data_IF_541381693983
#
_entry.id   IF_541381693983
#
_cell.length_a   1.000
_cell.length_b   1.000
_cell.length_c   1.000
_cell.angle_alpha   90.00
_cell.angle_beta   90.00
_cell.angle_gamma   90.00
#
_symmetry.space_group_name_H-M   'P 1'
#
loop_
_entity.id
_entity.type
_entity.pdbx_description
1 polymer ?
#
# COMPACT_ATOMS: atom_id res chain seq x y z
N UNK A 1 37.53 61.02 10.09
CA UNK A 1 36.39 60.19 10.70
C UNK A 1 35.27 59.84 9.71
N UNK A 2 35.57 58.29 8.87
CA UNK A 2 34.86 57.62 8.20
C UNK A 2 34.55 56.24 9.20
N UNK A 3 33.26 55.69 8.80
CA UNK A 3 33.20 54.39 9.89
C UNK A 3 33.43 52.83 8.40
N UNK A 4 34.36 52.00 9.08
CA UNK A 4 34.83 51.11 7.54
C UNK A 4 33.54 50.25 7.71
N UNK A 5 32.05 49.92 7.10
CA UNK A 5 31.01 48.89 7.12
C UNK A 5 31.92 47.62 6.60
N UNK A 6 31.69 46.89 7.08
CA UNK A 6 31.52 45.59 7.34
C UNK A 6 30.85 45.31 6.56
N UNK A 7 31.37 44.59 5.17
CA UNK A 7 30.43 44.06 4.13
C UNK A 7 30.31 42.31 4.58
N UNK A 8 28.89 42.05 5.88
CA UNK A 8 28.79 40.72 5.91
C UNK A 8 28.75 40.02 4.43
N UNK A 9 29.27 38.85 4.34
CA UNK A 9 29.24 38.28 3.37
C UNK A 9 27.97 37.08 3.68
N UNK A 10 27.27 36.73 2.60
CA UNK A 10 25.60 36.17 2.47
C UNK A 10 26.43 34.88 3.10
N UNK A 11 25.84 34.36 3.84
CA UNK A 11 26.22 32.89 4.30
C UNK A 11 25.23 32.18 3.75
N UNK A 12 25.50 31.37 2.54
CA UNK A 12 24.70 30.41 2.03
C UNK A 12 24.58 30.14 3.18
N UNK A 13 22.91 29.67 3.71
CA UNK A 13 22.57 28.93 4.35
C UNK A 13 21.59 27.85 3.44
N UNK A 14 21.69 26.44 3.54
CA UNK A 14 20.92 25.12 3.03
C UNK A 14 20.00 25.10 4.14
N UNK A 15 18.77 25.58 3.73
CA UNK A 15 17.89 24.95 4.58
C UNK A 15 17.38 23.68 3.77
N UNK A 16 17.12 22.38 5.08
CA UNK A 16 16.40 21.77 4.34
C UNK A 16 14.86 22.27 3.81
N UNK A 17 14.68 21.91 2.09
CA UNK A 17 13.32 22.09 2.09
C UNK A 17 13.03 21.38 2.60
N UNK A 18 11.73 21.33 3.58
CA UNK A 18 10.79 20.37 3.69
C UNK A 18 10.66 19.09 3.35
N UNK A 19 10.59 18.01 4.01
CA UNK A 19 10.93 16.05 3.47
C UNK A 19 9.60 16.04 2.78
N UNK A 20 10.03 15.84 1.77
CA UNK A 20 8.71 15.23 0.42
C UNK A 20 7.86 14.76 1.04
N UNK A 21 6.92 15.14 1.62
CA UNK A 21 5.40 14.71 2.10
C UNK A 21 4.40 14.62 0.86
N UNK A 22 4.74 14.29 -0.31
CA UNK A 22 3.97 14.06 -1.82
C UNK A 22 4.35 12.73 -2.40
N UNK A 23 3.53 11.50 -2.56
CA UNK A 23 3.67 10.47 -3.90
C UNK A 23 4.65 11.21 -4.53
N UNK A 24 5.69 10.37 -5.08
CA UNK A 24 6.27 10.66 -6.36
C UNK A 24 5.82 9.50 -7.37
N UNK A 25 5.24 10.09 -8.49
CA UNK A 25 4.65 9.36 -9.90
C UNK A 25 6.42 8.97 -10.59
N UNK A 26 6.72 7.97 -10.77
CA UNK A 26 7.85 7.27 -11.92
C UNK A 26 7.13 6.49 -13.23
N UNK A 27 6.97 7.86 -14.28
CA UNK A 27 6.75 7.36 -15.42
C UNK A 27 7.10 6.45 -16.78
N UNK A 28 6.83 5.13 -16.39
CA UNK A 28 7.30 4.35 -17.87
C UNK A 28 7.40 4.84 -19.06
N UNK A 29 7.86 5.09 -20.22
CA UNK A 29 7.58 5.22 -21.59
C UNK A 29 8.65 4.61 -22.30
N UNK A 30 9.37 3.62 -21.89
CA UNK A 30 10.21 2.80 -22.72
C UNK A 30 9.65 1.47 -22.47
N UNK A 31 9.84 0.69 -23.29
CA UNK A 31 10.01 -1.35 -23.42
C UNK A 31 11.28 -1.45 -23.44
N UNK A 32 12.46 -0.84 -23.10
CA UNK A 32 13.54 -1.04 -22.81
C UNK A 32 13.70 -1.86 -21.83
N UNK A 33 14.51 -2.81 -21.36
CA UNK A 33 14.62 -3.25 -20.53
C UNK A 33 15.32 -2.87 -19.17
N UNK A 34 16.69 -1.50 -19.46
CA UNK A 34 16.93 -0.78 -18.87
C UNK A 34 17.23 0.46 -19.38
N UNK A 35 17.35 1.80 -18.16
CA UNK A 35 17.90 2.94 -18.80
C UNK A 35 17.15 4.02 -18.14
N UNK A 36 17.19 5.48 -18.89
CA UNK A 36 16.21 6.27 -18.60
C UNK A 36 14.70 5.98 -18.96
N UNK A 37 13.74 5.97 -18.46
CA UNK A 37 12.23 5.78 -18.93
C UNK A 37 11.71 4.52 -18.55
N UNK A 38 12.75 3.08 -18.19
CA UNK A 38 12.48 1.56 -18.35
C UNK A 38 11.63 1.41 -16.81
N UNK A 39 10.79 0.23 -16.86
CA UNK A 39 10.52 -0.31 -15.53
C UNK A 39 11.51 -0.65 -14.16
N UNK A 40 12.41 -0.99 -14.71
CA UNK A 40 13.82 -0.98 -13.96
C UNK A 40 14.34 0.14 -13.33
N UNK A 41 14.46 1.43 -14.05
CA UNK A 41 14.73 2.74 -13.52
C UNK A 41 13.46 3.42 -12.48
N UNK A 42 12.51 3.05 -12.78
CA UNK A 42 11.30 3.13 -12.09
C UNK A 42 11.37 2.70 -10.68
N UNK A 43 11.33 1.46 -10.38
CA UNK A 43 11.46 0.30 -9.46
C UNK A 43 13.41 1.25 -8.49
N UNK A 44 14.10 2.17 -9.49
CA UNK A 44 15.46 1.76 -8.65
C UNK A 44 15.03 3.71 -8.11
N UNK A 45 14.36 4.21 -8.89
CA UNK A 45 14.11 5.41 -8.00
C UNK A 45 13.43 5.24 -7.07
N UNK A 46 11.96 4.45 -6.88
CA UNK A 46 10.96 4.16 -5.98
C UNK A 46 11.77 3.93 -4.70
N UNK A 47 12.63 2.79 -4.90
CA UNK A 47 13.69 2.41 -3.98
C UNK A 47 13.97 2.88 -3.08
N UNK A 48 14.82 4.41 -3.68
CA UNK A 48 15.33 5.36 -2.96
C UNK A 48 15.00 6.50 -2.36
N UNK A 49 13.32 6.04 -2.42
CA UNK A 49 12.53 6.94 -1.58
C UNK A 49 11.60 6.42 -0.42
N UNK A 50 11.80 6.77 0.73
CA UNK A 50 11.37 5.73 1.76
C UNK A 50 9.89 5.48 2.11
N UNK A 51 9.08 6.88 1.34
CA UNK A 51 7.63 7.15 1.56
C UNK A 51 7.05 6.35 0.21
N UNK A 52 5.82 6.37 0.30
CA UNK A 52 4.49 5.68 -0.96
C UNK A 52 5.06 6.50 -2.25
N UNK A 53 5.57 5.52 -3.41
CA UNK A 53 5.30 6.27 -4.66
C UNK A 53 4.68 5.66 -5.57
N UNK A 54 4.45 5.99 -6.73
CA UNK A 54 3.08 5.65 -7.91
C UNK A 54 4.62 5.29 -9.27
N UNK A 55 4.69 4.08 -9.44
CA UNK A 55 4.67 3.63 -10.90
C UNK A 55 3.88 3.84 -11.97
N UNK A 56 3.59 4.37 -12.52
CA UNK A 56 2.69 4.96 -13.61
C UNK A 56 3.37 4.51 -15.76
N UNK A 57 2.78 3.86 -16.09
CA UNK A 57 3.25 3.90 -17.50
C UNK A 57 2.24 4.71 -18.71
N UNK A 58 2.68 5.31 -19.63
CA UNK A 58 2.78 5.74 -20.77
C UNK A 58 3.79 5.75 -21.88
N UNK A 59 4.14 4.35 -22.28
CA UNK A 59 4.70 4.33 -23.22
C UNK A 59 3.42 4.65 -24.80
N UNK A 60 4.53 5.09 -25.66
CA UNK A 60 3.99 5.16 -26.90
C UNK A 60 3.72 4.06 -27.38
N UNK A 61 2.34 3.55 -28.62
CA UNK A 61 2.34 2.26 -29.38
C UNK A 61 0.68 2.27 -29.06
N UNK A 62 0.72 1.81 -29.87
CA UNK A 62 -0.53 0.55 -29.87
C UNK A 62 -0.42 -0.96 -29.54
N UNK A 63 -1.64 -1.54 -28.63
CA UNK A 63 -1.84 -2.59 -28.14
C UNK A 63 -0.98 -3.14 -26.83
N UNK A 64 -0.33 -4.44 -26.57
CA UNK A 64 0.28 -4.70 -25.71
C UNK A 64 1.60 -4.39 -25.94
N UNK A 65 2.05 -3.96 -24.52
CA UNK A 65 3.56 -2.97 -24.67
C UNK A 65 4.51 -3.96 -23.50
N UNK A 66 5.27 -4.75 -24.34
CA UNK A 66 6.15 -5.82 -24.43
C UNK A 66 7.23 -5.48 -23.52
N UNK A 67 7.72 -5.43 -22.27
CA UNK A 67 9.02 -5.19 -21.27
C UNK A 67 9.98 -6.22 -21.82
N UNK A 68 10.46 -6.93 -22.21
CA UNK A 68 11.61 -8.18 -22.49
C UNK A 68 12.42 -8.14 -21.28
N UNK A 69 12.10 -8.43 -19.82
CA UNK A 69 13.06 -8.64 -18.99
C UNK A 69 14.25 -9.35 -19.38
N UNK A 70 15.76 -8.67 -19.64
CA UNK A 70 16.62 -9.87 -19.73
C UNK A 70 17.66 -10.32 -18.54
N UNK A 71 17.15 -9.60 -17.07
CA UNK A 71 17.59 -10.30 -16.36
C UNK A 71 16.73 -9.78 -14.97
N UNK A 72 17.14 -10.72 -14.10
CA UNK A 72 16.33 -9.95 -12.25
C UNK A 72 15.98 -8.45 -11.92
N UNK A 73 14.55 -8.27 -12.32
CA UNK A 73 14.74 -6.89 -11.67
C UNK A 73 14.80 -6.81 -10.62
N UNK A 74 14.96 -5.52 -10.18
CA UNK A 74 15.58 -5.15 -8.53
C UNK A 74 14.49 -5.56 -7.69
N UNK A 75 14.55 -6.22 -6.47
CA UNK A 75 13.40 -6.02 -5.43
C UNK A 75 12.37 -4.90 -5.24
N UNK A 76 11.57 -4.56 -4.69
CA UNK A 76 10.85 -3.42 -4.51
C UNK A 76 10.62 -3.79 -3.09
N UNK A 77 11.25 -2.63 -2.53
CA UNK A 77 11.95 -2.38 -1.13
C UNK A 77 11.18 -1.42 -0.44
N UNK A 78 10.91 -1.13 -1.57
CA UNK A 78 9.93 0.62 -0.37
C UNK A 78 8.59 0.26 -0.85
N UNK A 79 7.34 0.66 -0.16
CA UNK A 79 6.24 0.85 -0.58
C UNK A 79 5.87 1.43 -2.10
N UNK A 80 5.18 1.21 -2.59
CA UNK A 80 4.81 1.76 -4.17
C UNK A 80 4.12 1.01 -5.13
N UNK A 81 3.19 1.94 -5.37
CA UNK A 81 1.97 1.37 -6.64
C UNK A 81 2.39 1.34 -7.66
N UNK A 82 2.73 -0.05 -8.06
CA UNK A 82 2.42 -0.75 -9.97
C UNK A 82 1.39 -0.32 -10.58
N UNK A 83 1.13 0.64 -11.25
CA UNK A 83 -0.46 0.68 -11.97
C UNK A 83 -0.10 0.52 -13.51
N UNK A 84 -0.50 -0.78 -13.90
CA UNK A 84 -0.55 -0.98 -14.93
C UNK A 84 -1.82 -0.19 -16.01
N UNK A 85 -3.11 -0.21 -15.29
CA UNK A 85 -3.91 0.81 -16.04
C UNK A 85 -4.19 1.94 -16.29
N UNK A 86 -2.60 2.67 -15.73
CA UNK A 86 -2.17 3.91 -16.42
C UNK A 86 -1.77 4.11 -17.81
N UNK A 87 -1.81 3.18 -18.15
CA UNK A 87 -1.48 2.43 -19.85
C UNK A 87 -2.49 3.35 -20.38
N UNK A 88 -2.15 4.36 -21.39
CA UNK A 88 -3.44 4.15 -21.94
C UNK A 88 -4.38 3.02 -23.41
N UNK A 89 -5.20 3.24 -23.15
CA UNK A 89 -5.94 2.46 -23.28
C UNK A 89 -6.40 1.02 -22.51
N UNK A 90 -5.51 0.99 -21.74
CA UNK A 90 -5.88 -0.12 -20.73
C UNK A 90 -7.64 0.40 -19.76
N UNK A 91 -7.51 -0.55 -19.34
CA UNK A 91 -9.09 -0.50 -18.54
C UNK A 91 -8.87 -1.79 -17.31
N UNK A 92 -9.34 -1.68 -16.12
CA UNK A 92 -9.76 -2.58 -14.92
C UNK A 92 -11.27 -3.05 -15.35
N UNK A 93 -10.93 -4.38 -14.91
CA UNK A 93 -12.22 -5.42 -14.70
C UNK A 93 -13.48 -4.64 -14.32
N UNK A 94 -14.58 -4.43 -14.87
CA UNK A 94 -16.20 -3.82 -14.63
C UNK A 94 -17.01 -4.46 -14.39
N UNK A 95 -16.88 -6.11 -14.84
CA UNK A 95 -17.61 -6.93 -14.41
C UNK A 95 -17.82 -8.19 -13.87
N UNK A 96 -18.97 -8.11 -12.62
CA UNK A 96 -18.37 -9.36 -11.23
C UNK A 96 -18.15 -10.64 -11.76
N UNK A 97 -19.21 -10.83 -12.72
CA UNK A 97 -18.69 -12.83 -13.73
C UNK A 97 -18.59 -12.91 -14.70
N UNK A 98 -17.16 -11.67 -15.25
CA UNK A 98 -16.24 -11.63 -16.37
C UNK A 98 -15.11 -11.29 -15.77
N UNK A 99 -14.28 -11.40 -16.90
CA UNK A 99 -13.16 -10.62 -17.11
C UNK A 99 -13.18 -9.82 -18.29
N UNK A 100 -13.16 -8.31 -18.32
CA UNK A 100 -13.18 -7.55 -19.47
C UNK A 100 -12.26 -6.86 -19.23
N UNK A 101 -11.26 -6.47 -18.30
CA UNK A 101 -10.01 -5.92 -17.87
C UNK A 101 -9.04 -5.90 -19.37
N UNK A 102 -8.71 -4.55 -19.83
CA UNK A 102 -7.35 -4.11 -20.94
C UNK A 102 -6.48 -4.18 -20.41
N UNK A 103 -5.43 -5.37 -20.17
CA UNK A 103 -4.17 -5.13 -19.79
C UNK A 103 -3.05 -4.74 -20.67
N UNK A 104 -2.42 -4.08 -20.49
CA UNK A 104 -1.61 -3.45 -21.91
C UNK A 104 0.05 -3.24 -21.61
N UNK A 105 0.14 -3.53 -20.30
CA UNK A 105 1.68 -3.86 -19.76
C UNK A 105 2.33 -4.96 -20.16
N UNK A 106 3.13 -5.90 -20.64
CA UNK A 106 3.54 -6.98 -20.36
C UNK A 106 5.07 -7.29 -20.00
N UNK A 107 4.84 -8.26 -19.18
CA UNK A 107 6.41 -8.22 -18.52
C UNK A 107 6.84 -9.79 -18.85
N UNK A 108 7.54 -9.92 -20.09
CA UNK A 108 8.25 -10.97 -20.34
C UNK A 108 9.57 -11.18 -20.04
N UNK A 109 9.35 -12.64 -19.41
CA UNK A 109 10.73 -13.20 -18.41
C UNK A 109 11.32 -14.24 -19.45
N UNK A 110 11.28 -14.50 -20.89
CA UNK A 110 11.92 -15.33 -21.70
C UNK A 110 13.46 -14.97 -21.45
N UNK A 111 13.78 -13.82 -21.62
CA UNK A 111 15.22 -13.89 -21.14
C UNK A 111 15.56 -13.25 -20.24
N UNK A 112 14.93 -13.28 -19.33
CA UNK A 112 14.88 -13.13 -17.49
C UNK A 112 16.41 -13.62 -16.69
N UNK A 113 16.06 -15.02 -16.93
CA UNK A 113 16.93 -15.67 -16.11
C UNK A 113 16.28 -16.75 -15.52
N UNK A 114 16.71 -17.86 -14.62
CA UNK A 114 16.11 -17.85 -13.16
C UNK A 114 15.56 -17.60 -12.09
N UNK A 115 14.41 -16.10 -12.51
CA UNK A 115 14.16 -15.41 -11.33
C UNK A 115 12.84 -15.40 -11.15
N UNK A 116 12.08 -14.66 -10.16
CA UNK A 116 10.80 -14.33 -10.29
C UNK A 116 10.42 -13.20 -11.25
N UNK A 117 9.24 -12.68 -11.60
CA UNK A 117 8.96 -11.28 -12.60
C UNK A 117 9.17 -10.33 -11.63
N UNK A 118 8.24 -10.38 -10.24
CA UNK A 118 8.44 -9.25 -9.35
C UNK A 118 8.85 -9.93 -8.11
N UNK A 119 9.33 -9.06 -7.53
CA UNK A 119 10.00 -9.64 -6.12
C UNK A 119 9.44 -8.19 -5.06
N UNK A 120 8.15 -8.34 -4.40
CA UNK A 120 7.30 -7.72 -3.31
C UNK A 120 8.53 -7.61 -1.93
N UNK A 121 9.44 -7.06 -1.24
CA UNK A 121 10.63 -7.01 -0.17
C UNK A 121 9.82 -6.42 0.97
N UNK A 122 9.91 -5.11 0.27
CA UNK A 122 9.65 -3.47 1.78
C UNK A 122 7.92 -3.92 2.42
N UNK A 123 6.71 -4.73 1.57
CA UNK A 123 5.58 -4.44 1.76
C UNK A 123 4.80 -3.54 1.27
N UNK A 124 3.66 -3.12 1.65
CA UNK A 124 2.40 -1.60 1.76
C UNK A 124 2.80 -1.70 -0.40
N UNK A 125 3.03 -2.59 -1.24
CA UNK A 125 3.44 -2.65 -2.39
C UNK A 125 1.75 -3.11 -3.06
N UNK A 126 1.40 -2.01 -3.99
CA UNK A 126 -0.10 -2.61 -4.67
C UNK A 126 0.18 -2.74 -6.17
N UNK A 127 0.35 -4.06 -6.82
CA UNK A 127 0.77 -4.20 -8.17
C UNK A 127 -0.80 -4.68 -8.76
N UNK A 128 -1.14 -3.79 -9.83
CA UNK A 128 -1.73 -3.67 -10.63
C UNK A 128 -1.70 -3.47 -12.25
N UNK A 129 -2.92 -4.38 -12.55
CA UNK A 129 -3.26 -4.29 -14.48
C UNK A 129 -2.00 -4.44 -15.31
N UNK A 130 -0.87 -5.27 -14.79
CA UNK A 130 0.11 -6.50 -15.34
C UNK A 130 0.17 -7.23 -15.93
N UNK A 131 0.13 -7.53 -16.91
CA UNK A 131 0.31 -8.81 -17.89
C UNK A 131 1.90 -9.57 -16.58
N UNK A 132 2.44 -10.96 -16.52
CA UNK A 132 3.31 -11.55 -16.15
C UNK A 132 3.60 -12.31 -16.52
N UNK A 133 4.22 -12.76 -17.00
CA UNK A 133 4.29 -14.24 -18.34
C UNK A 133 5.98 -14.56 -18.64
N UNK A 134 5.98 -16.27 -19.07
CA UNK A 134 7.27 -16.62 -19.27
C UNK A 134 8.38 -16.70 -18.34
N UNK A 135 7.93 -16.54 -17.41
CA UNK A 135 9.15 -16.21 -16.29
C UNK A 135 9.54 -17.50 -15.63
N UNK A 136 11.14 -18.33 -15.72
CA UNK A 136 11.54 -19.14 -15.23
C UNK A 136 11.38 -19.46 -13.57
N UNK A 137 11.06 -18.35 -12.81
CA UNK A 137 10.67 -18.61 -11.46
C UNK A 137 9.18 -18.60 -11.30
N UNK A 138 8.59 -17.68 -10.24
CA UNK A 138 7.25 -17.31 -9.91
C UNK A 138 7.11 -16.06 -10.44
N UNK A 139 5.40 -15.99 -11.18
CA UNK A 139 5.40 -14.70 -11.68
C UNK A 139 5.35 -13.21 -10.74
N UNK A 140 5.17 -13.39 -9.19
CA UNK A 140 4.95 -12.51 -8.06
C UNK A 140 5.38 -13.20 -7.45
N UNK A 141 6.77 -13.01 -6.30
CA UNK A 141 6.95 -13.41 -5.01
C UNK A 141 6.68 -12.64 -3.68
N UNK A 142 5.62 -12.87 -3.39
CA UNK A 142 5.58 -12.20 -2.01
C UNK A 142 6.53 -12.54 -0.45
N UNK A 143 7.42 -12.07 -0.33
CA UNK A 143 8.50 -11.49 0.54
C UNK A 143 8.69 -10.89 1.69
N UNK A 144 6.95 -10.46 1.93
CA UNK A 144 6.67 -8.93 3.05
C UNK A 144 5.33 -9.55 2.86
N UNK A 145 4.83 -8.72 4.32
CA UNK A 145 3.70 -8.37 4.42
C UNK A 145 2.84 -6.54 4.08
N UNK A 146 1.71 -7.05 3.88
CA UNK A 146 0.35 -6.36 3.07
C UNK A 146 0.84 -5.91 2.10
N UNK A 147 0.85 -6.50 0.69
CA UNK A 147 0.63 -6.19 -0.72
C UNK A 147 -0.64 -6.68 -0.91
N UNK A 148 -0.91 -5.93 -2.15
CA UNK A 148 -2.33 -6.06 -2.72
C UNK A 148 -2.17 -6.63 -4.13
N UNK A 149 -1.98 -7.36 -4.75
CA UNK A 149 -1.67 -7.78 -6.08
C UNK A 149 -3.89 -8.58 -6.71
N UNK A 150 -3.83 -7.12 -7.54
CA UNK A 150 -5.17 -7.40 -7.56
C UNK A 150 -5.20 -6.56 -9.92
N UNK A 151 -6.02 -7.46 -10.54
CA UNK A 151 -6.51 -6.88 -11.82
C UNK A 151 -5.28 -7.66 -12.70
N UNK A 152 -4.30 -8.53 -12.13
CA UNK A 152 -3.26 -8.86 -12.84
C UNK A 152 -3.66 -10.18 -13.72
N UNK A 153 -2.53 -10.18 -14.98
CA UNK A 153 -3.02 -11.63 -15.62
C UNK A 153 -1.87 -12.25 -15.07
N UNK A 154 -1.78 -13.43 -14.48
CA UNK A 154 -0.08 -14.12 -14.35
C UNK A 154 -0.30 -15.45 -14.77
N UNK A 155 1.25 -15.57 -15.44
CA UNK A 155 1.12 -17.04 -16.55
C UNK A 155 0.36 -16.65 -17.67
N UNK A 156 -0.81 -15.77 -17.97
CA UNK A 156 -1.77 -15.54 -18.97
C UNK A 156 -1.25 -14.59 -19.76
N UNK A 157 -1.95 -14.21 -20.79
CA UNK A 157 -1.86 -13.78 -22.32
C UNK A 157 -3.12 -12.23 -22.07
N UNK A 158 -2.81 -11.37 -22.57
CA UNK A 158 -3.14 -9.83 -22.53
C UNK A 158 -4.75 -10.25 -22.65
N UNK A 159 -5.61 -11.32 -22.96
CA UNK A 159 -6.90 -12.06 -22.69
C UNK A 159 -7.16 -12.62 -21.76
N UNK A 160 -6.31 -12.68 -20.63
CA UNK A 160 -7.32 -13.18 -19.71
C UNK A 160 -7.04 -15.06 -19.66
N UNK A 161 -6.87 -15.67 -20.83
CA UNK A 161 -7.08 -17.04 -21.14
C UNK A 161 -6.10 -17.60 -21.91
N UNK A 162 -5.09 -16.97 -22.62
CA UNK A 162 -3.97 -17.61 -23.36
C UNK A 162 -3.44 -18.07 -22.63
N UNK A 163 -2.88 -19.39 -21.75
CA UNK A 163 -1.89 -19.58 -21.54
C UNK A 163 -0.59 -19.43 -21.39
N UNK A 164 0.35 -18.62 -21.27
CA UNK A 164 1.76 -18.07 -21.19
C UNK A 164 2.69 -18.86 -20.47
N UNK A 165 2.50 -19.48 -19.35
CA UNK A 165 2.88 -19.67 -18.26
C UNK A 165 3.75 -19.15 -17.63
N UNK A 166 4.35 -19.12 -15.96
CA UNK A 166 5.89 -19.38 -15.33
C UNK A 166 5.71 -20.41 -15.16
N UNK A 167 7.23 -21.00 -15.02
CA UNK A 167 7.77 -22.02 -14.69
C UNK A 167 7.46 -22.29 -13.01
N UNK A 168 7.41 -21.48 -12.59
CA UNK A 168 6.62 -21.50 -10.68
C UNK A 168 5.43 -20.99 -10.73
N UNK A 169 4.62 -20.66 -9.55
CA UNK A 169 3.99 -20.15 -8.89
C UNK A 169 2.95 -18.99 -10.03
N UNK A 170 1.63 -18.22 -10.01
CA UNK A 170 1.41 -17.33 -10.17
C UNK A 170 1.70 -16.39 -9.54
N UNK A 171 1.55 -16.76 -7.97
CA UNK A 171 2.26 -15.98 -6.85
C UNK A 171 2.52 -16.61 -5.63
N UNK A 172 3.67 -16.61 -5.46
CA UNK A 172 3.89 -17.31 -4.21
C UNK A 172 4.46 -16.24 -3.30
N UNK A 173 3.54 -16.87 -1.78
CA UNK A 173 4.25 -16.02 -0.82
C UNK A 173 5.22 -16.66 0.33
N UNK A 174 6.23 -16.58 -0.29
CA UNK A 174 7.81 -16.82 0.55
C UNK A 174 8.58 -16.22 1.94
N UNK A 175 8.12 -14.96 2.20
CA UNK A 175 7.64 -15.02 3.05
C UNK A 175 6.76 -13.39 3.70
N UNK A 176 5.92 -14.19 4.82
CA UNK A 176 5.15 -12.90 5.14
C UNK A 176 4.68 -13.24 6.33
N UNK A 177 4.51 -12.88 7.55
CA UNK A 177 3.54 -12.87 8.49
C UNK A 177 2.57 -12.08 8.14
N UNK A 178 0.92 -13.09 8.22
CA UNK A 178 -0.68 -12.72 7.87
C UNK A 178 -0.27 -11.94 9.17
N UNK A 179 -0.04 -10.69 9.15
CA UNK A 179 -0.40 -9.70 9.91
C UNK A 179 -1.89 -9.39 9.60
N UNK A 180 -2.75 -9.84 10.46
CA UNK A 180 -3.94 -9.65 10.56
C UNK A 180 -3.79 -8.02 11.29
N UNK A 181 -4.62 -7.12 10.88
CA UNK A 181 -4.74 -5.83 11.49
C UNK A 181 -5.58 -6.00 12.44
N UNK A 182 -4.67 -5.42 13.74
CA UNK A 182 -5.24 -5.49 14.82
C UNK A 182 -5.95 -4.08 14.71
N UNK A 183 -7.37 -4.06 15.27
CA UNK A 183 -8.60 -2.98 15.20
C UNK A 183 -8.31 -2.21 16.22
N UNK A 184 -8.12 -1.22 15.38
CA UNK A 184 -7.90 0.01 16.27
C UNK A 184 -9.21 0.98 16.51
N UNK A 185 -10.41 0.84 15.73
CA UNK A 185 -11.16 1.44 15.37
C UNK A 185 -12.37 0.64 14.63
N UNK A 186 -14.05 0.95 14.82
CA UNK A 186 -14.88 0.48 14.30
C UNK A 186 -15.95 0.92 14.85
N UNK A 187 -16.81 1.40 13.77
CA UNK A 187 -18.11 2.03 14.21
C UNK A 187 -19.30 1.73 12.81
N UNK A 188 -20.26 1.29 12.88
CA UNK A 188 -21.24 0.88 12.20
C UNK A 188 -22.46 1.61 12.30
N UNK A 189 -22.64 2.38 13.42
CA UNK A 189 -23.10 3.92 13.47
C UNK A 189 -24.92 2.85 13.88
N UNK A 190 -25.14 2.22 13.89
CA UNK A 190 -26.08 1.47 14.98
C UNK A 190 -26.41 1.71 15.88
N UNK A 191 -25.08 2.13 16.74
CA UNK A 191 -25.20 3.26 17.80
C UNK A 191 -24.51 4.79 18.08
N UNK A 192 -23.67 5.25 19.12
CA UNK A 192 -24.01 6.61 19.31
C UNK A 192 -22.61 6.67 18.21
N UNK A 193 -23.00 7.89 17.66
CA UNK A 193 -21.50 8.60 17.21
C UNK A 193 -20.57 8.93 18.62
N UNK A 194 -19.39 8.36 18.37
CA UNK A 194 -18.53 9.15 18.96
C UNK A 194 -17.69 10.40 19.05
N UNK A 195 -17.05 11.15 20.28
CA UNK A 195 -16.66 12.35 20.00
C UNK A 195 -15.35 12.38 18.96
N UNK A 196 -14.71 11.23 18.46
CA UNK A 196 -13.48 11.09 17.38
C UNK A 196 -14.14 11.89 15.84
N UNK A 197 -15.55 12.03 15.65
CA UNK A 197 -16.37 12.62 14.69
C UNK A 197 -16.34 13.76 14.56
N UNK A 198 -15.60 14.65 13.66
CA UNK A 198 -16.42 16.11 13.49
C UNK A 198 -17.89 16.17 13.48
N UNK A 199 -18.82 15.61 13.00
CA UNK A 199 -20.39 15.47 13.10
C UNK A 199 -20.83 14.30 13.49
N UNK A 200 -21.67 14.23 14.24
CA UNK A 200 -22.96 12.84 14.39
C UNK A 200 -23.97 12.45 14.24
N UNK A 201 -24.43 13.56 12.88
CA UNK A 201 -25.35 13.46 11.85
C UNK A 201 -25.88 11.78 11.44
N UNK A 202 -26.97 11.22 11.57
CA UNK A 202 -27.24 9.99 10.84
C UNK A 202 -28.08 10.20 10.67
N UNK A 203 -28.73 9.43 9.68
CA UNK A 203 -29.59 9.16 9.08
C UNK A 203 -29.91 7.57 8.58
N UNK A 204 -31.40 7.10 8.72
CA UNK A 204 -31.52 5.61 8.26
C UNK A 204 -32.21 5.39 6.76
N UNK A 205 -31.81 4.41 6.31
CA UNK A 205 -32.05 3.88 4.91
C UNK A 205 -33.39 3.78 5.20
N UNK A 206 -34.00 3.62 3.45
CA UNK A 206 -35.97 3.92 3.35
C UNK A 206 -36.18 2.04 3.40
N UNK A 207 -35.07 1.46 2.70
CA UNK A 207 -35.03 0.11 2.58
C UNK A 207 -33.90 -0.45 3.97
N UNK A 208 -34.52 -1.23 4.56
CA UNK A 208 -33.59 -2.25 4.98
C UNK A 208 -33.46 -1.40 6.34
N UNK A 209 -33.46 -0.26 7.03
CA UNK A 209 -33.45 0.59 8.11
C UNK A 209 -32.30 0.53 8.40
N UNK A 210 -31.15 0.71 7.56
CA UNK A 210 -29.80 0.47 7.91
C UNK A 210 -29.39 2.07 8.81
N UNK A 211 -28.66 2.16 10.28
CA UNK A 211 -28.17 3.74 10.57
C UNK A 211 -27.15 3.63 10.03
N UNK A 212 -26.71 4.85 9.41
CA UNK A 212 -25.19 5.40 8.97
C UNK A 212 -25.13 6.78 9.52
N UNK A 213 -23.70 7.12 9.45
CA UNK A 213 -23.14 8.61 9.68
C UNK A 213 -23.35 9.38 8.32
N UNK A 214 -24.31 10.50 7.80
CA UNK A 214 -25.31 10.90 7.09
C UNK A 214 -26.50 11.34 7.29
N UNK A 215 -27.24 11.92 6.32
CA UNK A 215 -26.77 12.32 4.97
C UNK A 215 -25.76 13.49 5.09
N UNK A 216 -24.93 13.48 4.51
CA UNK A 216 -23.69 14.88 3.90
C UNK A 216 -23.20 15.59 2.77
N UNK A 217 -23.81 16.32 1.87
CA UNK A 217 -23.64 17.50 1.01
C UNK A 217 -22.06 17.35 0.39
N UNK A 218 -21.87 18.78 0.71
CA UNK A 218 -20.28 19.01 0.46
C UNK A 218 -19.38 19.42 1.42
N UNK A 219 -19.96 18.81 2.85
CA UNK A 219 -18.96 18.96 3.81
C UNK A 219 -17.69 17.88 3.63
N UNK A 220 -16.67 18.14 4.66
CA UNK A 220 -15.72 17.21 4.90
C UNK A 220 -16.03 16.70 6.63
N UNK A 221 -16.39 15.62 6.68
CA UNK A 221 -16.30 14.73 8.08
C UNK A 221 -15.10 14.25 8.36
N UNK A 222 -14.83 14.63 9.62
CA UNK A 222 -12.99 14.19 10.37
C UNK A 222 -13.18 13.17 11.07
N UNK A 223 -12.71 11.82 10.80
CA UNK A 223 -12.14 11.03 12.15
C UNK A 223 -11.17 11.15 12.27
N UNK A 224 -10.87 11.56 13.85
CA UNK A 224 -9.59 11.83 14.59
C UNK A 224 -9.05 10.62 15.84
N UNK A 225 -8.55 9.37 15.15
CA UNK A 225 -7.80 8.39 16.06
C UNK A 225 -6.88 8.76 17.14
N UNK A 226 -6.75 9.43 18.20
CA UNK A 226 -5.42 9.56 19.19
C UNK A 226 -4.76 8.38 18.76
N UNK A 227 -3.19 9.16 18.69
CA UNK A 227 -1.74 8.41 18.93
C UNK A 227 -1.61 7.25 19.76
N UNK A 228 -2.64 7.62 20.90
CA UNK A 228 -2.55 6.98 22.16
C UNK A 228 -2.89 5.06 22.15
N UNK A 229 -3.97 5.27 20.73
CA UNK A 229 -5.38 4.29 20.86
C UNK A 229 -4.14 3.46 19.27
N UNK A 230 -3.15 4.12 19.00
CA UNK A 230 -2.62 2.97 17.32
C UNK A 230 -1.16 2.19 18.50
N UNK A 231 -1.67 0.78 18.29
CA UNK A 231 0.00 -0.25 18.95
C UNK A 231 1.16 0.37 18.50
N UNK A 232 1.80 0.15 19.37
CA UNK A 232 3.23 0.25 19.47
C UNK A 232 3.55 -0.17 18.37
N UNK A 233 4.57 -0.33 17.20
CA UNK A 233 5.40 -0.74 16.35
C UNK A 233 4.42 -0.83 14.93
N UNK A 234 3.25 -0.35 14.93
CA UNK A 234 2.43 0.12 13.69
C UNK A 234 3.24 0.85 12.95
N UNK A 235 3.43 0.27 11.30
CA UNK A 235 4.33 1.21 9.87
C UNK A 235 3.26 1.00 9.06
N UNK A 236 1.98 0.70 9.27
CA UNK A 236 0.84 0.66 8.22
C UNK A 236 -0.49 0.88 9.08
N UNK A 237 -1.54 1.47 8.18
CA UNK A 237 -2.45 1.20 9.10
C UNK A 237 -3.75 1.38 7.78
N UNK A 238 -4.96 -0.07 7.74
CA UNK A 238 -5.97 0.51 6.96
C UNK A 238 -6.92 0.71 7.11
N UNK A 239 -7.71 1.44 6.42
CA UNK A 239 -9.09 1.83 6.30
C UNK A 239 -10.20 1.18 5.24
N UNK A 240 -11.26 0.57 6.47
CA UNK A 240 -12.44 0.01 5.33
C UNK A 240 -13.88 0.72 5.79
N UNK A 241 -14.85 1.16 4.76
CA UNK A 241 -15.64 1.21 4.85
C UNK A 241 -16.85 1.07 3.71
N UNK A 242 -18.35 0.83 3.88
CA UNK A 242 -19.55 1.25 3.14
C UNK A 242 -19.70 2.91 2.97
N UNK A 243 -19.64 3.62 1.43
CA UNK A 243 -19.64 4.36 1.15
C UNK A 243 -21.08 4.66 0.45
N UNK A 244 -21.96 5.23 1.18
CA UNK A 244 -23.48 5.44 0.64
C UNK A 244 -23.57 6.64 -0.04
N UNK A 245 -23.57 6.08 -1.88
CA UNK A 245 -23.83 7.14 -2.90
C UNK A 245 -25.27 7.63 -3.00
N UNK A 246 -25.72 8.23 -2.81
CA UNK A 246 -27.14 8.54 -2.64
C UNK A 246 -27.61 9.91 -3.16
N UNK A 247 -28.82 9.31 -4.57
CA UNK A 247 -29.56 10.25 -5.40
C UNK A 247 -28.84 10.43 -6.49
N UNK A 248 -28.85 11.59 -7.22
CA UNK A 248 -28.37 11.92 -8.56
C UNK A 248 -27.00 12.15 -8.81
N UNK A 249 -26.23 11.32 -8.26
CA UNK A 249 -24.83 11.66 -8.50
C UNK A 249 -24.52 11.43 -9.94
N UNK A 250 -24.00 12.51 -10.55
CA UNK A 250 -23.56 13.31 -11.25
C UNK A 250 -22.09 13.01 -12.48
N UNK A 251 -20.92 11.98 -11.80
CA UNK A 251 -20.42 11.64 -12.20
C UNK A 251 -19.17 12.84 -12.73
N UNK A 252 -18.58 12.20 -13.65
CA UNK A 252 -17.72 13.69 -14.44
C UNK A 252 -18.20 14.62 -15.06
N UNK A 253 -19.60 14.86 -15.26
CA UNK A 253 -20.50 16.04 -15.67
C UNK A 253 -19.55 17.28 -15.13
N UNK A 254 -19.52 18.12 -16.34
CA UNK A 254 -19.04 19.45 -15.91
C UNK A 254 -20.13 20.53 -16.63
N UNK A 255 -20.95 19.97 -16.95
CA UNK A 255 -22.01 20.95 -18.11
C UNK A 255 -23.32 21.41 -16.75
N UNK A 256 -23.47 22.61 -17.58
CA UNK A 256 -24.81 22.88 -16.87
C UNK A 256 -25.73 23.39 -15.47
N UNK A 257 -24.37 22.99 -14.54
CA UNK A 257 -24.23 22.80 -12.73
C UNK A 257 -24.62 21.64 -12.33
N UNK A 258 -24.39 20.51 -13.31
CA UNK A 258 -24.79 19.45 -13.06
C UNK A 258 -23.75 18.23 -12.92
N UNK A 259 -22.95 18.73 -11.73
CA UNK A 259 -21.56 17.80 -11.83
C UNK A 259 -19.99 18.79 -11.45
N UNK A 260 -18.93 18.67 -11.54
CA UNK A 260 -18.83 16.87 -11.39
C UNK A 260 -19.18 16.06 -9.47
N UNK A 261 -19.77 15.18 -9.54
CA UNK A 261 -19.78 14.93 -8.19
C UNK A 261 -18.93 14.25 -7.22
N UNK A 262 -17.58 14.63 -7.02
CA UNK A 262 -16.92 14.21 -6.45
C UNK A 262 -17.05 13.97 -4.92
N UNK A 263 -16.07 12.65 -4.72
CA UNK A 263 -15.53 12.39 -3.10
C UNK A 263 -13.89 12.09 -3.08
N UNK A 264 -13.60 12.28 -2.34
CA UNK A 264 -12.48 12.47 -1.89
C UNK A 264 -12.48 11.68 -0.39
N UNK A 265 -10.91 11.00 -0.15
CA UNK A 265 -10.31 10.15 1.13
C UNK A 265 -8.97 11.27 1.37
N UNK A 266 -8.82 12.18 2.19
CA UNK A 266 -7.81 12.52 3.05
C UNK A 266 -7.02 12.33 4.07
N UNK A 267 -5.49 12.22 4.32
CA UNK A 267 -4.96 11.71 5.33
C UNK A 267 -5.02 13.19 5.96
N UNK A 268 -4.46 13.68 7.30
CA UNK A 268 -4.51 14.94 7.94
C UNK A 268 -3.01 15.46 7.65
N UNK A 269 -2.08 14.60 7.25
CA UNK A 269 -0.60 15.24 6.07
C UNK A 269 -0.73 15.03 4.88
N UNK A 270 -2.11 15.50 4.49
CA UNK A 270 -2.62 16.05 2.86
C UNK A 270 -2.09 14.44 1.85
N UNK A 271 -1.96 13.86 1.80
CA UNK A 271 -2.05 12.59 1.59
C UNK A 271 -3.11 11.91 1.08
N UNK A 272 -3.76 11.74 -0.30
CA UNK A 272 -4.78 11.61 -0.97
C UNK A 272 -4.97 9.95 -1.17
N UNK A 273 -6.05 9.41 -0.42
CA UNK A 273 -5.74 8.33 -0.77
C UNK A 273 -7.05 7.14 -1.91
N UNK A 274 -7.88 8.64 -1.81
CA UNK A 274 -9.30 8.38 -3.47
C UNK A 274 -9.29 9.63 -3.28
N UNK A 275 -9.65 10.34 -4.88
CA UNK A 275 -10.01 10.79 -5.15
C UNK A 275 -10.39 11.08 -6.76
N UNK A 276 -12.21 11.18 -6.41
CA UNK A 276 -12.58 10.05 -8.13
C UNK A 276 -13.88 11.08 -7.76
N UNK A 277 -15.01 10.68 -8.92
CA UNK A 277 -16.15 10.71 -9.05
C UNK A 277 -17.59 9.83 -8.99
N UNK A 278 -18.50 9.87 -8.67
CA UNK A 278 -19.77 8.32 -8.69
C UNK A 278 -20.58 9.27 -9.71
N UNK A 279 -21.69 8.19 -10.13
CA UNK A 279 -22.63 7.93 -11.00
C UNK A 279 -23.66 7.13 -10.63
N UNK A 280 -24.99 7.75 -10.11
CA UNK A 280 -25.99 6.71 -10.19
C UNK A 280 -27.00 7.18 -10.85
N UNK A 281 -26.59 7.85 -11.99
CA UNK A 281 -27.33 8.59 -13.37
C UNK A 281 -27.06 7.79 -14.34
N UNK A 282 -28.13 7.67 -15.60
CA UNK A 282 -27.20 6.81 -17.20
C UNK A 282 -27.09 7.94 -17.70
N UNK A 283 -25.44 8.66 -18.26
CA UNK A 283 -25.03 9.85 -18.51
C UNK A 283 -26.20 10.21 -20.21
N UNK A 284 -26.61 11.58 -19.34
CA UNK A 284 -27.04 12.57 -20.77
C UNK A 284 -26.42 12.82 -21.96
N UNK A 285 -25.13 12.38 -21.72
CA UNK A 285 -23.89 12.79 -22.55
C UNK A 285 -23.32 11.67 -22.48
N UNK A 286 -22.99 10.92 -23.99
CA UNK A 286 -21.46 10.33 -23.61
C UNK A 286 -20.02 10.76 -22.68
N UNK A 287 -20.14 12.05 -22.15
CA UNK A 287 -19.11 12.78 -21.83
C UNK A 287 -19.16 12.64 -20.13
N UNK A 288 -20.39 12.32 -19.49
CA UNK A 288 -20.61 11.76 -18.10
C UNK A 288 -20.99 10.50 -17.03
N UNK A 289 -20.11 9.96 -17.82
CA UNK A 289 -19.59 8.87 -16.42
C UNK A 289 -19.06 8.82 -15.30
N UNK A 290 -18.25 7.99 -14.51
CA UNK A 290 -18.15 8.06 -13.53
C UNK A 290 -16.37 7.58 -13.78
N UNK A 291 -15.55 8.54 -12.61
CA UNK A 291 -13.79 8.25 -12.70
C UNK A 291 -14.01 6.79 -11.67
N UNK A 292 -14.32 6.88 -10.75
CA UNK A 292 -14.20 5.21 -9.68
C UNK A 292 -14.72 4.01 -10.48
N UNK A 293 -13.79 3.09 -10.43
CA UNK A 293 -12.76 3.00 -9.52
C UNK A 293 -11.36 3.79 -9.79
N UNK A 294 -11.22 4.67 -10.75
CA UNK A 294 -9.80 5.07 -11.30
C UNK A 294 -9.73 6.90 -10.51
N UNK A 295 -9.31 7.51 -11.18
CA UNK A 295 -8.83 9.18 -10.74
C UNK A 295 -9.94 10.01 -11.53
N UNK A 296 -10.47 10.92 -10.86
CA UNK A 296 -11.29 12.06 -11.44
C UNK A 296 -10.70 12.85 -12.38
N UNK A 297 -10.67 13.14 -13.66
CA UNK A 297 -10.18 13.86 -14.15
C UNK A 297 -9.32 13.36 -15.66
N UNK A 298 -8.80 11.84 -15.25
CA UNK A 298 -8.56 11.59 -16.49
C UNK A 298 -9.29 10.13 -17.15
N UNK A 299 -10.07 9.49 -15.69
CA UNK A 299 -10.16 8.06 -16.23
C UNK A 299 -11.71 8.36 -15.95
N UNK A 300 -12.43 7.12 -16.78
CA UNK A 300 -14.16 7.06 -17.08
C UNK A 300 -14.37 6.00 -17.52
N UNK A 301 -15.39 5.40 -16.66
CA UNK A 301 -16.21 4.09 -16.40
C UNK A 301 -17.62 4.84 -16.37
N UNK A 302 -18.70 3.48 -17.07
CA UNK A 302 -20.07 3.26 -16.88
C UNK A 302 -20.77 3.99 -15.41
N UNK A 303 -21.45 4.48 -15.19
CA UNK A 303 -21.95 4.34 -13.94
C UNK A 303 -22.43 3.51 -13.08
N UNK A 304 -22.35 3.42 -12.03
CA UNK A 304 -21.93 2.53 -10.95
C UNK A 304 -21.27 1.23 -10.72
N UNK A 305 -20.09 1.46 -11.81
CA UNK A 305 -18.86 0.71 -11.50
C UNK A 305 -18.21 0.51 -10.72
N UNK A 306 -18.41 -1.12 -10.16
CA UNK A 306 -17.66 -0.83 -9.16
C UNK A 306 -18.09 -1.19 -7.30
N UNK A 307 -19.74 -0.48 -7.77
CA UNK A 307 -20.48 -0.42 -7.01
C UNK A 307 -20.67 -2.27 -5.82
N UNK A 308 -21.34 -2.34 -5.06
CA UNK A 308 -21.38 -3.46 -4.54
C UNK A 308 -22.68 -3.50 -4.39
N UNK A 309 -23.49 -2.66 -4.23
CA UNK A 309 -25.28 -2.76 -4.21
C UNK A 309 -25.93 -1.72 -5.10
N UNK A 310 -26.77 -1.84 -5.41
CA UNK A 310 -27.32 -0.96 -6.86
C UNK A 310 -28.71 -0.82 -6.45
N UNK A 311 -29.36 0.29 -6.48
CA UNK A 311 -30.80 0.87 -6.07
C UNK A 311 -31.40 -0.34 -4.90
N UNK A 312 -30.56 -0.13 -3.53
CA UNK A 312 -30.97 -1.42 -2.32
C UNK A 312 -31.32 -0.82 -1.80
N UNK A 313 -31.01 0.90 -1.28
CA UNK A 313 -31.42 1.28 -0.06
C UNK A 313 -32.54 2.23 0.02
N UNK A 314 -33.19 2.54 -1.37
CA UNK A 314 -34.58 2.83 -1.19
C UNK A 314 -34.62 4.34 -1.20
N UNK A 315 -33.86 5.21 -1.58
CA UNK A 315 -33.48 6.61 -2.04
C UNK A 315 -33.86 6.87 -3.34
N UNK A 316 -34.99 7.45 -3.68
CA UNK A 316 -35.42 8.00 -4.86
C UNK A 316 -35.19 9.49 -5.60
N UNK A 317 -34.74 10.03 -6.70
CA UNK A 317 -35.09 10.94 -7.35
C UNK A 317 -36.66 11.11 -8.45
N UNK A 318 -37.45 11.78 -8.27
CA UNK A 318 -38.56 11.65 -8.82
C UNK A 318 -39.11 10.44 -8.62
N UNK A 319 -39.26 9.38 -9.78
CA UNK A 319 -40.13 8.42 -9.66
C UNK A 319 -38.60 6.61 -9.68
N UNK A 320 -37.91 7.38 -9.86
CA UNK A 320 -36.64 6.84 -10.20
C UNK A 320 -35.74 6.11 -8.43
N UNK A 321 -35.38 4.89 -8.36
CA UNK A 321 -34.89 4.80 -7.41
C UNK A 321 -33.32 4.72 -7.81
N UNK A 322 -32.35 5.72 -7.11
CA UNK A 322 -31.42 5.96 -7.14
C UNK A 322 -30.13 5.95 -5.81
N UNK A 323 -29.38 4.60 -5.91
CA UNK A 323 -29.01 4.64 -4.92
C UNK A 323 -27.54 3.84 -5.22
N UNK A 324 -26.07 4.01 -4.38
CA UNK A 324 -25.46 3.07 -4.81
C UNK A 324 -24.30 2.43 -3.46
N UNK A 325 -24.28 1.54 -3.20
CA UNK A 325 -23.02 1.47 -2.21
C UNK A 325 -21.38 0.88 -2.58
N UNK A 326 -20.85 1.55 -2.12
CA UNK A 326 -19.28 0.87 -2.36
C UNK A 326 -18.61 0.36 -1.40
N UNK A 327 -17.44 -0.51 -1.22
CA UNK A 327 -16.42 -0.78 0.00
C UNK A 327 -15.33 -0.45 -0.52
N UNK A 328 -14.85 0.96 -0.19
CA UNK A 328 -13.43 1.30 -0.09
C UNK A 328 -12.54 0.55 0.98
N UNK A 329 -11.42 -0.09 0.08
CA UNK A 329 -10.42 -0.33 1.38
C UNK A 329 -8.93 0.27 1.01
N UNK A 330 -8.17 1.28 1.73
CA UNK A 330 -7.25 1.55 1.45
C UNK A 330 -6.44 0.80 2.63
N UNK A 331 -4.75 0.87 2.03
CA UNK A 331 -3.81 0.36 2.94
C UNK A 331 -2.57 1.86 2.81
N UNK A 332 -1.89 2.47 3.67
CA UNK A 332 -1.44 3.46 3.75
C UNK A 332 -0.08 3.59 5.21
N UNK A 333 0.93 3.65 4.61
CA UNK A 333 1.93 4.24 5.74
C UNK A 333 1.84 4.91 6.87
N UNK A 334 1.70 4.57 7.83
CA UNK A 334 2.18 5.16 9.48
C UNK A 334 3.49 5.32 10.31
N UNK A 335 3.60 6.78 10.41
CA UNK A 335 4.73 7.43 10.58
C UNK A 335 4.79 7.84 12.06
N UNK A 336 4.04 7.61 12.49
CA UNK A 336 3.70 7.74 14.19
C UNK A 336 2.62 9.42 14.06
N UNK A 337 2.12 9.58 15.03
CA UNK A 337 0.54 10.92 15.61
C UNK A 337 -0.21 10.35 15.26
N UNK A 338 -1.59 11.07 15.82
CA UNK A 338 -2.96 11.06 15.38
C UNK A 338 -3.42 10.70 13.59
N UNK A 339 -4.20 9.60 13.93
CA UNK A 339 -4.62 9.35 12.53
C UNK A 339 -5.95 9.99 12.63
N UNK A 340 -5.29 10.70 11.22
CA UNK A 340 -6.99 11.69 10.77
C UNK A 340 -7.09 11.33 9.10
N UNK A 341 -8.40 11.24 9.18
CA UNK A 341 -9.31 10.71 8.10
C UNK A 341 -10.05 11.74 7.92
N UNK A 342 -9.64 12.66 6.24
CA UNK A 342 -10.69 13.52 5.83
C UNK A 342 -11.82 13.03 4.59
N UNK A 343 -12.85 12.94 5.11
CA UNK A 343 -13.79 12.22 3.85
C UNK A 343 -14.66 13.34 3.69
N UNK A 344 -14.51 13.91 1.98
CA UNK A 344 -14.89 14.91 1.78
C UNK A 344 -15.71 15.24 0.81
N UNK A 345 -16.97 15.30 0.24
CA UNK A 345 -17.96 15.47 -0.78
C UNK A 345 -17.54 16.89 -1.64
N UNK A 346 -17.88 17.24 -2.66
CA UNK A 346 -17.95 18.27 -3.44
C UNK A 346 -19.12 17.94 -4.33
N UNK A 347 -19.99 18.26 -4.06
CA UNK A 347 -21.43 17.84 -4.64
C UNK A 347 -22.03 19.56 -5.18
N UNK A 348 -22.42 19.44 -6.54
CA UNK A 348 -23.02 20.32 -7.28
C UNK A 348 -24.58 21.17 -6.49
N UNK A 349 -25.26 20.15 -5.62
CA UNK A 349 -27.03 20.62 -6.04
C UNK A 349 -26.80 19.43 -4.71
N UNK A 350 -26.28 19.60 -3.04
CA UNK A 350 -26.82 19.01 -1.81
C UNK A 350 -27.68 18.76 -1.43
N UNK A 351 -28.20 17.66 -0.75
CA UNK A 351 -29.78 18.16 -0.03
C UNK A 351 -30.29 17.14 -1.12
N UNK A 352 -31.43 17.30 -1.60
CA UNK A 352 -32.75 16.76 -2.00
C UNK A 352 -32.43 16.10 -3.59
N UNK A 353 -31.03 16.55 -4.15
CA UNK A 353 -30.71 15.93 -5.13
C UNK A 353 -29.72 15.43 -4.90
N UNK A 354 -28.37 15.88 -4.73
CA UNK A 354 -27.34 14.67 -4.11
C UNK A 354 -26.89 14.48 -2.51
N UNK A 355 -26.59 13.09 -2.21
CA UNK A 355 -25.61 13.30 -0.48
C UNK A 355 -25.12 11.99 -0.61
N UNK A 356 -24.00 11.89 0.45
CA UNK A 356 -23.38 10.95 0.64
C UNK A 356 -23.77 10.36 2.38
N UNK A 357 -23.22 9.18 2.30
CA UNK A 357 -22.66 8.90 3.94
C UNK A 357 -22.24 7.58 3.83
N UNK A 358 -21.15 7.35 5.62
CA UNK A 358 -20.44 5.93 5.89
C UNK A 358 -21.46 5.22 6.96
N UNK A 359 -21.34 3.93 6.33
CA UNK A 359 -21.02 2.74 7.38
C UNK A 359 -20.12 1.78 7.41
N UNK A 360 -20.21 1.20 8.34
CA UNK A 360 -18.96 -0.21 8.92
C UNK A 360 -17.71 0.66 8.57
N UNK A 361 -17.65 1.71 9.55
CA UNK A 361 -15.99 2.13 9.33
C UNK A 361 -15.17 1.50 10.33
N UNK A 362 -13.77 0.81 9.55
CA UNK A 362 -12.75 0.33 10.67
C UNK A 362 -11.40 0.77 9.83
N UNK A 363 -10.67 0.87 11.22
CA UNK A 363 -9.48 1.22 10.58
C UNK A 363 -8.21 -0.32 11.77
N UNK A 364 -7.92 -0.65 11.28
CA UNK A 364 -6.88 -2.21 11.42
C UNK A 364 -5.15 -1.47 11.15
N UNK A 365 -4.18 -1.78 12.81
CA UNK A 365 -3.04 -1.46 12.37
C UNK A 365 -2.40 -2.47 12.42
N UNK A 366 -1.69 -2.35 11.40
CA UNK A 366 -0.72 -3.31 10.98
C UNK A 366 0.85 -2.80 11.48
N UNK A 367 1.18 -3.87 12.40
CA UNK A 367 2.58 -4.13 12.87
C UNK A 367 3.72 -4.29 11.84
N UNK A 368 4.95 -3.88 11.85
CA UNK A 368 5.81 -3.87 11.24
C UNK A 368 6.56 -5.24 10.79
N UNK A 369 6.58 -5.88 10.45
CA UNK A 369 7.04 -7.52 9.91
C UNK A 369 8.67 -6.97 9.63
N UNK A 370 9.37 -7.41 11.00
CA UNK A 370 10.64 -7.56 10.92
C UNK A 370 10.87 -8.70 10.58
N UNK A 371 11.34 -8.54 9.15
CA UNK A 371 12.22 -9.75 8.10
C UNK A 371 13.32 -10.17 9.43
N UNK A 372 13.78 -10.61 10.06
CA UNK A 372 14.82 -11.24 10.78
C UNK A 372 16.19 -11.60 9.79
N UNK A 373 15.47 -12.10 8.32
CA UNK A 373 17.08 -12.51 7.88
C UNK A 373 17.69 -11.41 6.49
N UNK A 374 16.17 -9.88 6.48
CA UNK A 374 16.41 -8.74 5.76
C UNK A 374 17.40 -7.66 6.23
N UNK A 375 16.30 -7.13 7.75
CA UNK A 375 16.56 -6.16 8.35
C UNK A 375 17.67 -6.61 9.69
N UNK A 376 18.18 -7.89 9.79
CA UNK A 376 19.19 -8.46 10.49
C UNK A 376 20.50 -8.92 9.66
N UNK A 377 20.21 -8.58 8.17
CA UNK A 377 21.29 -8.97 7.31
C UNK A 377 22.51 -7.63 7.35
N UNK A 378 23.69 -8.12 6.91
CA UNK A 378 25.09 -7.21 7.12
C UNK A 378 24.98 -6.17 6.29
N UNK A 379 24.11 -5.94 5.08
CA UNK A 379 24.33 -4.55 3.95
C UNK A 379 22.12 -4.29 4.41
N UNK A 380 21.70 -4.70 5.31
CA UNK A 380 20.42 -3.63 5.22
C UNK A 380 20.15 -3.73 7.09
N UNK A 381 21.16 -3.22 7.71
CA UNK A 381 21.17 -2.75 8.84
C UNK A 381 20.78 -1.11 9.03
N UNK A 382 19.47 -0.34 9.12
CA UNK A 382 19.63 0.57 9.68
C UNK A 382 20.01 1.44 10.85
N UNK A 383 20.70 0.71 11.77
CA UNK A 383 21.53 1.30 12.71
C UNK A 383 23.13 1.05 13.00
N UNK A 384 23.68 1.26 11.75
CA UNK A 384 25.34 0.92 12.03
C UNK A 384 25.77 -0.42 13.01
N UNK A 385 26.78 -0.62 13.43
CA UNK A 385 27.59 -1.83 13.67
C UNK A 385 26.58 -2.62 14.87
N UNK A 386 26.28 -3.68 14.66
CA UNK A 386 25.31 -4.61 15.26
C UNK A 386 25.69 -4.56 17.28
N UNK A 387 24.68 -3.96 17.86
CA UNK A 387 24.49 -3.83 19.05
C UNK A 387 23.53 -4.97 19.49
N UNK A 388 23.69 -5.88 20.21
CA UNK A 388 22.53 -6.75 20.71
C UNK A 388 21.93 -6.38 22.21
N UNK A 389 21.07 -6.63 22.79
CA UNK A 389 20.73 -6.38 24.00
C UNK A 389 19.30 -7.00 24.55
N UNK A 390 19.46 -6.93 26.41
CA UNK A 390 17.90 -7.56 26.75
C UNK A 390 17.19 -6.40 27.40
N UNK A 391 15.63 -6.99 27.15
CA UNK A 391 14.93 -5.65 28.03
C UNK A 391 14.64 -6.87 29.33
N UNK A 392 14.14 -6.54 30.17
CA UNK A 392 13.40 -6.65 31.47
C UNK A 392 12.09 -7.57 31.03
N UNK A 393 11.27 -6.30 30.36
CA UNK A 393 9.61 -6.39 30.18
C UNK A 393 9.81 -5.83 29.15
N UNK A 394 8.86 -6.32 28.23
CA UNK A 394 7.93 -5.86 27.29
C UNK A 394 7.77 -4.10 27.18
N UNK A 395 8.45 -3.49 26.26
CA UNK A 395 8.66 -1.85 26.22
C UNK A 395 9.45 -1.20 27.20
N UNK A 396 10.14 -1.81 27.64
CA UNK A 396 11.45 -1.24 28.37
C UNK A 396 12.67 -1.11 27.79
N UNK A 397 13.83 -0.26 28.46
CA UNK A 397 14.80 0.09 27.62
C UNK A 397 15.90 -0.93 27.69
N UNK A 398 16.19 -0.93 26.21
CA UNK A 398 17.12 -2.21 26.23
C UNK A 398 18.81 -2.38 26.75
N UNK A 399 18.97 -3.12 27.69
CA UNK A 399 20.24 -3.57 28.25
C UNK A 399 21.66 -3.85 27.02
N UNK A 400 22.45 -3.14 26.39
CA UNK A 400 22.98 -3.76 25.39
C UNK A 400 24.26 -4.75 26.13
N UNK A 401 24.68 -5.94 25.26
CA UNK A 401 25.30 -6.58 25.64
C UNK A 401 26.91 -6.54 25.37
N UNK A 402 27.98 -6.57 25.66
CA UNK A 402 28.86 -5.76 26.04
C UNK A 402 30.20 -5.91 24.78
N UNK A 403 30.13 -6.96 24.01
CA UNK A 403 30.29 -6.69 22.39
C UNK A 403 30.15 -8.19 22.34
N UNK A 404 30.42 -8.91 21.00
CA UNK A 404 30.58 -9.88 20.00
C UNK A 404 31.56 -10.73 20.17
N UNK A 405 31.78 -12.08 20.29
CA UNK A 405 32.84 -12.79 20.64
C UNK A 405 33.30 -14.13 19.17
N UNK A 406 34.02 -13.89 18.68
CA UNK A 406 33.48 -14.90 17.03
C UNK A 406 34.20 -16.18 17.97
N UNK A 407 33.31 -17.19 18.14
CA UNK A 407 33.73 -18.48 18.75
C UNK A 407 34.78 -19.29 17.32
N UNK A 408 35.48 -20.08 18.38
CA UNK A 408 37.10 -20.87 17.81
C UNK A 408 36.49 -22.21 17.92
N UNK A 409 35.42 -22.75 18.66
CA UNK A 409 35.87 -24.19 19.18
C UNK A 409 34.07 -24.61 18.78
N UNK A 410 33.90 -26.14 18.24
CA UNK A 410 33.58 -26.59 18.09
C UNK A 410 32.70 -26.79 16.54
N UNK A 411 31.40 -27.25 16.83
CA UNK A 411 30.89 -27.10 15.42
C UNK A 411 30.03 -25.93 14.91
N UNK A 412 30.28 -25.08 15.79
CA UNK A 412 30.10 -23.69 15.68
C UNK A 412 31.55 -22.27 14.95
N UNK A 413 32.28 -23.21 15.15
CA UNK A 413 33.61 -22.67 14.62
C UNK A 413 33.15 -21.54 13.49
N UNK A 414 33.39 -20.17 13.29
CA UNK A 414 33.38 -18.97 12.61
C UNK A 414 32.27 -18.15 12.67
N UNK A 415 31.22 -18.85 13.85
CA UNK A 415 30.06 -18.03 14.34
C UNK A 415 30.71 -16.89 15.13
N UNK A 416 29.30 -15.63 15.16
CA UNK A 416 29.29 -14.64 15.98
C UNK A 416 28.75 -14.50 17.14
N UNK A 417 28.64 -14.56 18.67
CA UNK A 417 28.02 -15.14 19.52
C UNK A 417 27.98 -13.52 20.69
N UNK A 418 26.50 -13.47 20.81
CA UNK A 418 26.38 -12.72 22.01
C UNK A 418 25.36 -13.43 23.29
N UNK A 419 25.56 -13.46 24.37
CA UNK A 419 25.01 -13.68 25.92
C UNK A 419 25.47 -12.76 26.81
N UNK A 420 24.78 -13.17 27.88
CA UNK A 420 24.80 -12.75 29.11
C UNK A 420 25.89 -13.28 29.92
N UNK A 421 26.77 -12.59 30.14
CA UNK A 421 28.12 -13.60 30.69
C UNK A 421 27.66 -13.61 32.44
N UNK A 422 26.70 -13.07 32.66
CA UNK A 422 26.67 -13.47 34.18
C UNK A 422 25.45 -14.48 34.53
N UNK A 423 25.22 -15.32 33.24
CA UNK A 423 24.44 -16.32 33.26
C UNK A 423 24.84 -17.44 32.10
N UNK A 424 26.07 -17.63 31.71
CA UNK A 424 26.77 -17.89 31.04
C UNK A 424 26.43 -20.04 31.79
N UNK A 425 26.79 -20.15 32.66
CA UNK A 425 26.07 -21.19 33.55
C UNK A 425 25.33 -22.20 33.65
N UNK A 426 24.18 -21.24 33.46
CA UNK A 426 22.55 -21.49 33.65
C UNK A 426 21.79 -21.48 32.38
N UNK A 427 22.68 -22.15 30.90
CA UNK A 427 22.04 -21.84 29.76
C UNK A 427 21.60 -20.17 29.51
N UNK A 428 22.50 -19.23 29.16
CA UNK A 428 21.83 -17.93 29.21
C UNK A 428 20.89 -17.68 28.07
N UNK A 429 20.42 -17.16 27.89
CA UNK A 429 19.81 -16.31 26.79
C UNK A 429 21.04 -16.18 25.70
N UNK A 430 21.03 -16.46 24.48
CA UNK A 430 22.18 -16.28 23.81
C UNK A 430 22.19 -16.51 22.32
N UNK A 431 22.45 -15.32 21.36
CA UNK A 431 22.07 -15.26 19.68
C UNK A 431 23.36 -15.31 18.93
N UNK A 432 23.53 -16.55 18.55
CA UNK A 432 24.65 -16.64 17.23
C UNK A 432 23.95 -16.21 15.94
N UNK A 433 24.98 -15.71 15.63
CA UNK A 433 25.38 -15.30 13.69
C UNK A 433 26.43 -16.08 13.29
N UNK A 434 25.98 -16.40 11.98
CA UNK A 434 26.72 -17.57 10.66
C UNK A 434 27.28 -16.50 10.18
N UNK A 435 28.17 -16.07 9.87
CA UNK A 435 28.80 -15.13 8.71
C UNK A 435 29.27 -15.92 8.19
N UNK A 436 29.73 -17.11 8.05
CA UNK A 436 30.34 -18.21 7.05
C UNK A 436 29.47 -18.36 5.99
N UNK A 437 30.42 -19.17 4.74
CA UNK A 437 29.39 -19.83 3.61
C UNK A 437 29.14 -20.74 4.20
N UNK A 438 29.31 -21.24 4.97
CA UNK A 438 28.48 -23.05 5.24
C UNK A 438 27.74 -22.56 6.39
N UNK A 439 26.84 -23.79 6.51
CA UNK A 439 26.30 -24.15 7.66
C UNK A 439 27.11 -24.62 8.72
N UNK A 440 26.94 -23.90 9.84
CA UNK A 440 27.57 -23.86 10.83
C UNK A 440 26.21 -24.56 12.08
N UNK A 441 27.43 -25.78 13.25
CA UNK A 441 26.23 -26.68 14.09
C UNK A 441 26.21 -27.95 13.58
N UNK A 442 25.16 -28.76 14.70
CA UNK A 442 25.00 -29.96 14.05
C UNK A 442 23.51 -30.58 14.31
N UNK A 443 22.73 -31.23 13.45
CA UNK A 443 21.44 -31.83 13.97
C UNK A 443 20.38 -30.91 14.02
N UNK A 444 19.84 -30.88 15.68
CA UNK A 444 18.75 -29.43 15.27
C UNK A 444 19.36 -27.77 15.82
N UNK A 445 20.64 -27.83 16.08
CA UNK A 445 21.30 -26.90 16.28
C UNK A 445 21.59 -26.39 14.71
N UNK A 446 21.55 -26.52 13.82
CA UNK A 446 21.99 -26.17 12.26
C UNK A 446 21.76 -24.67 12.14
N UNK A 447 22.62 -23.95 12.00
CA UNK A 447 22.28 -22.40 11.58
C UNK A 447 22.96 -22.23 10.37
N UNK A 448 22.27 -21.94 9.16
CA UNK A 448 22.89 -21.67 7.68
C UNK A 448 23.46 -20.52 7.91
N UNK A 449 24.13 -20.63 6.24
CA UNK A 449 25.20 -19.28 6.22
C UNK A 449 24.32 -17.90 6.06
N UNK A 450 24.34 -17.15 6.78
CA UNK A 450 23.46 -15.95 6.91
C UNK A 450 22.12 -16.01 7.66
N UNK A 451 22.21 -17.16 8.49
CA UNK A 451 21.61 -17.36 9.10
C UNK A 451 21.21 -17.05 11.10
N UNK A 452 20.19 -16.13 11.56
CA UNK A 452 20.72 -15.88 13.12
C UNK A 452 20.50 -17.45 14.02
N UNK A 453 20.67 -17.58 15.03
CA UNK A 453 20.31 -19.11 16.02
C UNK A 453 19.79 -18.43 17.06
N UNK A 454 18.37 -18.36 17.63
CA UNK A 454 18.44 -18.15 19.49
C UNK A 454 18.78 -19.43 20.12
N UNK A 455 18.96 -18.85 21.21
CA UNK A 455 18.83 -19.98 22.85
C UNK A 455 17.94 -19.39 23.90
N UNK A 456 16.91 -19.71 24.32
CA UNK A 456 16.34 -18.31 25.08
C UNK A 456 16.49 -18.74 26.37
N UNK A 457 17.74 -19.60 26.73
CA UNK A 457 18.23 -20.27 27.72
C UNK A 457 17.68 -21.19 28.68
N UNK A 458 18.08 -21.60 29.30
CA UNK A 458 17.04 -22.94 30.34
C UNK A 458 16.10 -22.60 30.85
N UNK A 459 15.05 -23.15 31.07
CA UNK A 459 13.72 -22.86 31.99
C UNK A 459 14.10 -23.22 33.74
#
# INVERSE_FOLDING_TARGET
MFPSTSRRRPALRVESLEDRTTPATFMVTTTADAGPGSLRQAILDANADPDQDDIAFNIPGTGVQTIAVASALPAIAQPVVIDGFTQPGAAPNMFSDADNAVRLIELDGTNAGSTPGLVLAGGLATVRGLIISHFAGDGIDIASSNNVVEGNSIGGGPDGITDRGNSGSGVAVVQGAASTPTLVYQNDFEGAVGPEWSSTATDVTPVGGRHFLGQFGSDTVTLTIPAAQIPAGTTALTVSFDLFVIRTWDGNDTGAGSGPDRWSLTLGNGVNLLDTTFSNNVPSSAAAGQAYPGVFGTDRFDPETGAAEVNSLGYTFGSDLMDSVYRPHFLFSYTGGDVVLHFTGALTTPDADESWGLDNVQVGAIAGAYSVAHDFSITNNPAGPWSYAWSPADGSAFNPYPSGVVISDGGFAGGLYWSDPSHISLGAPSVLYNPTANAIGQGRNLVAAGQVGFHPGSA
#
